data_IF_253769979447
#
_entry.id   IF_253769979447
#
_cell.length_a   1.000
_cell.length_b   1.000
_cell.length_c   1.000
_cell.angle_alpha   90.00
_cell.angle_beta   90.00
_cell.angle_gamma   90.00
#
_symmetry.space_group_name_H-M   'P 1'
#
loop_
_entity.id
_entity.type
_entity.pdbx_description
1 polymer ?
#
# COMPACT_ATOMS: atom_id res chain seq x y z
N UNK A 1 2.66 12.98 -16.90
CA UNK A 1 1.27 12.52 -17.27
C UNK A 1 0.34 12.23 -16.00
N UNK A 2 -0.74 12.86 -16.26
CA UNK A 2 -1.63 12.93 -14.87
C UNK A 2 -2.33 11.85 -14.70
N UNK A 3 -2.45 11.39 -13.53
CA UNK A 3 -2.99 10.23 -12.67
C UNK A 3 -4.22 10.54 -11.72
N UNK A 4 -5.46 9.70 -11.93
CA UNK A 4 -5.72 9.49 -11.02
C UNK A 4 -6.08 8.49 -9.95
N UNK A 5 -6.30 8.78 -8.57
CA UNK A 5 -6.28 7.53 -7.85
C UNK A 5 -8.03 7.23 -7.27
N UNK A 6 -8.50 6.24 -7.41
CA UNK A 6 -9.86 5.89 -7.23
C UNK A 6 -9.50 4.75 -6.19
N UNK A 7 -10.70 4.68 -4.88
CA UNK A 7 -10.79 4.00 -4.19
C UNK A 7 -11.90 2.60 -4.75
N UNK A 8 -11.70 1.46 -4.65
CA UNK A 8 -12.57 0.12 -5.34
C UNK A 8 -13.02 -0.58 -4.00
N UNK A 9 -13.28 -1.68 -4.26
CA UNK A 9 -14.34 -2.39 -3.26
C UNK A 9 -13.89 -3.78 -4.37
N UNK A 10 -12.75 -4.27 -2.78
CA UNK A 10 -11.93 -5.52 -2.94
C UNK A 10 -13.26 -7.04 -3.13
N UNK A 11 -14.40 -6.64 -2.33
CA UNK A 11 -15.44 -7.58 -1.98
C UNK A 11 -16.11 -7.75 -4.11
N UNK A 12 -15.80 -6.53 -4.59
CA UNK A 12 -16.81 -7.34 -6.00
C UNK A 12 -15.57 -8.28 -6.73
N UNK A 13 -16.28 -8.76 -7.68
CA UNK A 13 -14.82 -10.07 -7.82
C UNK A 13 -14.33 -9.71 -9.01
N UNK A 14 -14.71 -8.56 -10.28
CA UNK A 14 -13.95 -8.26 -11.26
C UNK A 14 -12.90 -7.30 -10.64
N UNK A 15 -13.26 -6.18 -9.56
CA UNK A 15 -12.05 -6.12 -9.01
C UNK A 15 -11.09 -6.78 -8.62
N UNK A 16 -11.46 -7.63 -7.53
CA UNK A 16 -10.88 -8.73 -7.15
C UNK A 16 -9.61 -9.49 -7.37
N UNK A 17 -9.92 -9.93 -8.82
CA UNK A 17 -9.16 -10.45 -10.06
C UNK A 17 -8.49 -9.44 -10.38
N UNK A 18 -8.90 -8.27 -11.07
CA UNK A 18 -8.05 -7.09 -11.21
C UNK A 18 -6.93 -6.85 -10.49
N UNK A 19 -7.46 -6.79 -9.03
CA UNK A 19 -6.31 -6.70 -7.83
C UNK A 19 -4.98 -7.58 -7.78
N UNK A 20 -5.64 -8.71 -8.06
CA UNK A 20 -5.16 -10.03 -8.08
C UNK A 20 -4.06 -9.86 -9.48
N UNK A 21 -4.23 -9.68 -10.17
CA UNK A 21 -3.52 -9.71 -11.93
C UNK A 21 -2.69 -8.63 -11.76
N UNK A 22 -2.87 -7.53 -10.95
CA UNK A 22 -2.24 -6.37 -11.11
C UNK A 22 -1.11 -7.22 -9.79
N UNK A 23 -1.43 -7.07 -8.80
CA UNK A 23 -0.37 -7.82 -8.04
C UNK A 23 1.22 -8.86 -8.76
N UNK A 24 0.21 -9.87 -8.91
CA UNK A 24 0.65 -10.85 -9.94
C UNK A 24 2.13 -10.28 -11.20
N UNK A 25 1.34 -9.53 -11.38
CA UNK A 25 2.59 -8.55 -12.59
C UNK A 25 3.27 -7.79 -11.87
N UNK A 26 3.06 -7.38 -10.88
CA UNK A 26 3.95 -6.93 -10.21
C UNK A 26 5.27 -7.30 -9.50
N UNK A 27 4.77 -7.84 -8.87
CA UNK A 27 5.63 -8.33 -7.23
C UNK A 27 5.50 -10.32 -7.78
N UNK A 28 5.08 -10.47 -9.41
CA UNK A 28 5.33 -12.17 -9.47
C UNK A 28 3.95 -13.14 -8.65
N UNK A 29 4.28 -14.39 -9.42
CA UNK A 29 3.13 -14.91 -8.83
C UNK A 29 3.29 -15.86 -7.84
N UNK A 30 4.77 -16.12 -7.56
CA UNK A 30 5.17 -16.71 -6.59
C UNK A 30 5.53 -15.83 -5.20
N UNK A 31 5.17 -14.69 -5.19
CA UNK A 31 4.96 -13.46 -4.02
C UNK A 31 3.57 -14.34 -3.00
N UNK A 32 3.81 -14.05 -2.38
CA UNK A 32 2.26 -13.95 -0.66
C UNK A 32 1.19 -13.84 -1.41
N UNK A 33 0.25 -14.27 -1.65
CA UNK A 33 -1.46 -13.50 -2.17
C UNK A 33 -2.11 -12.78 -1.33
N UNK A 34 -2.46 -11.76 -2.26
CA UNK A 34 -3.37 -10.73 -1.75
C UNK A 34 -4.67 -10.96 -1.27
N UNK A 35 -5.44 -10.28 -0.44
CA UNK A 35 -6.66 -10.46 0.17
C UNK A 35 -7.45 -9.58 -0.50
N UNK A 36 -8.20 -9.27 -1.25
CA UNK A 36 -9.15 -7.94 -2.22
C UNK A 36 -10.10 -8.18 -0.87
N UNK A 37 -10.40 -8.96 -0.59
CA UNK A 37 -11.67 -8.66 0.49
C UNK A 37 -11.40 -8.06 2.17
N UNK A 38 -9.84 -7.98 2.15
CA UNK A 38 -9.23 -7.52 3.93
C UNK A 38 -8.53 -6.03 3.48
N UNK A 39 -9.62 -5.23 4.27
CA UNK A 39 -9.18 -3.45 4.14
C UNK A 39 -10.05 -2.60 2.97
N UNK A 40 -8.55 -2.03 2.80
CA UNK A 40 -9.43 -0.67 1.87
C UNK A 40 -8.52 -1.21 0.68
N UNK A 41 -8.59 -0.98 -0.48
CA UNK A 41 -7.86 -0.90 -1.87
C UNK A 41 -8.40 0.55 -2.77
N UNK A 42 -7.31 1.08 -3.39
CA UNK A 42 -7.14 1.96 -4.39
C UNK A 42 -6.39 1.50 -5.87
N UNK A 43 -6.71 2.18 -6.58
CA UNK A 43 -6.20 1.51 -8.01
C UNK A 43 -5.89 3.00 -8.69
N UNK A 44 -4.74 3.38 -8.96
CA UNK A 44 -4.44 4.40 -10.33
C UNK A 44 -4.64 4.01 -11.54
N UNK A 45 -4.79 4.80 -12.27
CA UNK A 45 -5.22 5.09 -13.71
C UNK A 45 -4.32 6.15 -14.49
N UNK A 46 -4.15 6.66 -15.59
CA UNK A 46 -3.71 7.46 -16.50
C UNK A 46 -4.87 7.95 -16.88
N UNK A 47 -4.99 9.40 -16.84
CA UNK A 47 -5.69 10.21 -17.17
C UNK A 47 -5.66 10.46 -18.64
N UNK A 48 -5.67 9.77 -19.88
CA UNK A 48 -5.53 10.04 -21.10
C UNK A 48 -6.50 9.24 -22.05
N UNK A 49 -6.57 8.69 -23.46
CA UNK A 49 -7.47 8.21 -23.98
C UNK A 49 -7.65 6.63 -23.69
N UNK A 50 -6.29 6.07 -23.01
CA UNK A 50 -6.06 4.90 -22.72
C UNK A 50 -6.66 4.20 -21.61
N UNK A 51 -6.77 4.91 -20.60
CA UNK A 51 -7.59 5.06 -19.07
C UNK A 51 -6.34 3.78 -18.54
N UNK A 52 -5.15 3.33 -18.82
CA UNK A 52 -4.76 2.39 -18.55
C UNK A 52 -4.30 1.89 -17.28
N UNK A 53 -4.27 1.41 -16.49
CA UNK A 53 -3.93 1.10 -14.90
C UNK A 53 -2.70 0.64 -14.27
N UNK A 54 -2.01 1.60 -13.58
CA UNK A 54 -1.10 2.24 -13.36
C UNK A 54 -0.51 1.44 -12.21
N UNK A 55 -1.63 1.10 -11.12
CA UNK A 55 -0.98 0.56 -9.90
C UNK A 55 -1.78 0.61 -8.75
N UNK A 56 -1.43 -0.08 -7.93
CA UNK A 56 -2.68 -0.36 -6.84
C UNK A 56 -1.96 -0.31 -5.37
N UNK A 57 -2.61 0.43 -4.42
CA UNK A 57 -2.37 -0.20 -3.00
C UNK A 57 -3.27 -0.23 -2.12
N UNK A 58 -2.81 -0.55 -0.85
CA UNK A 58 -3.77 -1.22 0.13
C UNK A 58 -3.36 -0.82 1.33
N UNK A 59 -4.19 -0.76 2.49
CA UNK A 59 -4.39 -0.64 3.82
C UNK A 59 -5.28 -1.62 4.43
N UNK A 60 -5.23 -2.16 5.73
CA UNK A 60 -6.03 -2.56 6.80
C UNK A 60 -5.65 -2.82 7.98
N UNK A 61 -6.46 -3.28 8.99
CA UNK A 61 -6.69 -3.60 10.42
C UNK A 61 -5.85 -4.86 10.08
N UNK A 62 -5.25 -5.06 11.32
CA UNK A 62 -4.68 -6.87 10.95
C UNK A 62 -5.53 -6.90 13.13
N UNK A 63 -5.13 -8.29 12.92
CA UNK A 63 -5.62 -9.30 14.42
C UNK A 63 -3.79 -9.10 15.44
N UNK A 64 -2.71 -8.41 14.49
CA UNK A 64 -1.53 -8.73 14.82
C UNK A 64 -1.04 -7.69 15.93
N UNK A 65 -2.36 -6.41 15.16
CA UNK A 65 -1.85 -5.27 15.35
C UNK A 65 -2.87 -4.51 16.85
N UNK A 66 -2.72 -3.63 17.43
CA UNK A 66 -3.51 -3.02 18.52
C UNK A 66 -4.78 -2.40 17.17
N UNK A 67 -6.10 -2.26 17.80
CA UNK A 67 -7.23 -1.34 17.29
C UNK A 67 -6.62 -0.14 16.49
N UNK A 68 -5.84 0.57 17.16
CA UNK A 68 -5.50 1.99 16.65
C UNK A 68 -4.09 2.03 15.95
N UNK A 69 -4.00 0.71 15.73
CA UNK A 69 -3.10 1.21 14.49
C UNK A 69 -3.87 0.28 12.95
N UNK A 70 -3.29 0.84 11.83
CA UNK A 70 -3.43 0.55 10.85
C UNK A 70 -2.33 -0.34 9.49
N UNK A 71 -2.11 -1.16 9.37
CA UNK A 71 -0.87 -2.17 8.45
C UNK A 71 -0.84 -1.20 7.07
N UNK A 72 -0.03 -0.87 6.62
CA UNK A 72 -0.04 -0.01 5.28
C UNK A 72 0.98 -1.21 4.46
N UNK A 73 -0.23 -2.02 4.19
CA UNK A 73 0.17 -3.37 3.14
C UNK A 73 0.42 -3.08 1.78
N UNK A 74 0.64 -3.79 1.09
CA UNK A 74 1.55 -4.13 -0.44
C UNK A 74 0.90 -2.77 -1.30
N UNK A 75 1.66 -1.81 -2.19
CA UNK A 75 1.68 -1.25 -2.78
C UNK A 75 2.67 -1.51 -4.16
N UNK A 76 1.77 -1.23 -5.31
CA UNK A 76 2.86 -1.88 -6.45
C UNK A 76 2.49 -0.62 -7.58
N UNK A 77 3.84 -0.10 -8.41
CA UNK A 77 3.38 0.47 -9.69
C UNK A 77 3.86 -0.06 -11.00
N UNK A 78 3.01 -0.32 -12.00
CA UNK A 78 3.39 -0.86 -13.35
C UNK A 78 4.41 -0.19 -13.78
N UNK A 79 5.54 -1.16 -14.05
CA UNK A 79 7.15 -0.38 -14.74
C UNK A 79 6.99 0.76 -15.45
N UNK A 80 6.06 0.73 -16.38
CA UNK A 80 5.94 1.63 -17.75
C UNK A 80 5.23 3.21 -16.93
N UNK A 81 5.04 3.18 -15.74
CA UNK A 81 4.24 4.37 -14.81
C UNK A 81 5.05 4.62 -13.64
N UNK A 82 6.44 4.12 -13.92
CA UNK A 82 7.34 4.33 -12.05
C UNK A 82 7.64 6.14 -12.17
N UNK A 83 8.06 6.73 -11.70
CA UNK A 83 8.84 7.89 -11.53
C UNK A 83 8.04 8.90 -11.86
N UNK A 84 6.37 8.83 -11.23
CA UNK A 84 5.22 9.57 -11.64
C UNK A 84 5.29 10.21 -10.17
N UNK A 85 6.13 9.31 -9.24
CA UNK A 85 5.16 9.98 -7.87
C UNK A 85 4.27 9.32 -7.20
N UNK A 86 3.72 8.39 -7.65
CA UNK A 86 2.75 7.65 -7.53
C UNK A 86 2.59 6.76 -6.12
N UNK A 87 4.15 6.03 -5.66
CA UNK A 87 3.89 5.73 -4.52
C UNK A 87 3.58 6.66 -3.17
N UNK A 88 4.08 8.23 -3.58
CA UNK A 88 3.89 8.87 -1.78
C UNK A 88 2.50 9.02 -2.33
N UNK A 89 1.97 9.00 -3.47
CA UNK A 89 0.31 9.78 -3.42
C UNK A 89 -0.62 8.34 -2.85
N UNK A 90 -0.18 7.17 -2.69
CA UNK A 90 -0.62 6.20 -2.73
C UNK A 90 -0.31 5.86 -1.00
N UNK A 91 0.56 6.33 -0.38
CA UNK A 91 0.84 6.80 1.24
C UNK A 91 -0.13 7.56 1.79
N UNK A 92 -0.51 8.70 1.06
CA UNK A 92 -1.12 9.91 1.25
C UNK A 92 -2.72 9.70 1.12
N UNK A 93 -3.20 8.85 0.44
CA UNK A 93 -4.82 8.24 0.35
C UNK A 93 -4.96 7.22 1.65
N UNK A 94 -4.16 6.39 1.92
CA UNK A 94 -4.12 5.66 2.63
C UNK A 94 -4.21 6.48 4.08
N UNK A 95 -3.30 6.90 4.38
CA UNK A 95 -3.23 8.17 5.56
C UNK A 95 -4.78 8.75 5.80
N UNK A 96 -4.79 9.59 4.74
CA UNK A 96 -6.24 10.29 4.82
C UNK A 96 -7.37 9.71 4.93
N UNK A 97 -7.69 7.93 4.59
CA UNK A 97 -8.89 7.40 5.10
C UNK A 97 -8.34 6.71 6.34
N UNK A 98 -7.29 6.75 6.64
CA UNK A 98 -7.33 6.06 8.56
C UNK A 98 -7.57 7.06 9.37
N UNK A 99 -7.32 8.41 8.91
CA UNK A 99 -7.32 9.22 10.24
C UNK A 99 -9.02 9.61 9.87
N UNK A 100 -9.61 9.81 8.78
CA UNK A 100 -11.54 9.39 9.04
C UNK A 100 -11.81 8.10 9.88
N UNK A 101 -11.22 7.32 9.44
CA UNK A 101 -11.78 5.75 10.47
C UNK A 101 -11.51 5.76 11.93
N UNK A 102 -10.89 6.95 12.22
CA UNK A 102 -9.70 6.91 13.46
C UNK A 102 -8.86 6.21 13.98
N UNK A 103 -7.90 5.96 13.02
CA UNK A 103 -6.61 4.72 13.54
C UNK A 103 -5.65 6.42 14.27
N UNK A 104 -5.04 5.59 14.96
CA UNK A 104 -4.13 7.16 15.70
C UNK A 104 -2.46 6.78 15.12
N UNK A 105 -2.77 5.40 14.67
CA UNK A 105 -0.95 5.43 13.81
C UNK A 105 -1.23 4.25 12.73
N UNK A 106 -0.14 4.44 11.81
CA UNK A 106 -0.20 3.63 10.39
C UNK A 106 1.31 2.41 10.64
N UNK A 107 1.25 1.59 10.74
CA UNK A 107 2.90 0.92 10.89
C UNK A 107 2.82 -0.10 9.16
N UNK A 108 4.12 0.14 9.00
CA UNK A 108 4.51 -0.71 7.97
C UNK A 108 6.02 -1.35 8.16
N UNK A 109 6.54 -2.11 6.91
CA UNK A 109 7.75 -2.81 6.79
C UNK A 109 8.46 -2.66 5.96
N UNK A 110 9.58 -2.72 5.40
CA UNK A 110 10.51 -3.03 4.23
C UNK A 110 11.58 -3.61 4.51
N UNK A 111 12.06 -4.89 3.85
CA UNK A 111 12.75 -5.72 3.83
C UNK A 111 13.67 -5.47 2.26
N UNK A 112 14.90 -4.76 2.69
CA UNK A 112 15.75 -4.89 1.14
C UNK A 112 14.98 -3.99 0.19
N UNK A 113 14.53 -2.91 0.43
CA UNK A 113 13.94 -2.36 -0.40
C UNK A 113 14.40 -0.75 -0.36
N UNK A 114 15.43 -0.51 -0.83
CA UNK A 114 15.52 1.55 -0.32
C UNK A 114 14.74 2.57 -1.31
N UNK A 115 14.32 2.43 -2.01
CA UNK A 115 13.45 3.27 -2.26
C UNK A 115 12.20 3.02 -2.00
N UNK A 116 11.39 2.44 -1.18
CA UNK A 116 10.20 2.24 -0.60
C UNK A 116 10.67 3.07 0.71
N UNK A 117 11.50 2.70 1.11
CA UNK A 117 12.11 3.43 2.64
C UNK A 117 12.17 4.58 2.33
N UNK A 118 12.95 5.41 1.23
CA UNK A 118 13.19 6.58 1.00
C UNK A 118 11.85 7.14 1.07
N UNK A 119 11.00 6.62 0.09
CA UNK A 119 9.69 7.40 0.38
C UNK A 119 9.04 7.21 1.95
N UNK A 120 9.01 6.36 2.48
CA UNK A 120 8.20 6.14 4.04
C UNK A 120 9.24 7.63 4.39
N UNK A 121 10.63 7.78 4.44
CA UNK A 121 11.35 8.83 5.17
C UNK A 121 10.60 10.29 4.50
N UNK A 122 10.40 10.25 3.66
CA UNK A 122 9.83 11.61 3.16
C UNK A 122 8.46 11.56 3.49
N UNK A 123 7.38 10.68 3.44
CA UNK A 123 6.45 10.84 4.10
C UNK A 123 6.00 11.10 5.72
N UNK A 124 7.15 11.03 6.56
CA UNK A 124 7.32 11.51 7.86
C UNK A 124 7.54 10.23 8.88
N UNK A 125 7.32 8.82 8.35
CA UNK A 125 7.47 7.94 8.91
C UNK A 125 8.70 7.76 9.97
N UNK A 126 8.79 7.04 11.01
CA UNK A 126 9.70 7.12 11.41
C UNK A 126 10.02 5.69 11.72
N UNK A 127 11.28 4.72 12.20
CA UNK A 127 11.69 3.22 12.51
C UNK A 127 10.95 3.30 13.89
N UNK A 128 10.80 1.99 13.58
CA UNK A 128 10.39 1.60 15.26
C UNK A 128 10.95 0.00 15.55
N UNK A 129 11.01 -0.59 16.54
CA UNK A 129 11.01 -1.91 17.15
C UNK A 129 9.53 -1.94 17.31
N UNK A 130 8.77 -3.28 16.70
CA UNK A 130 7.62 -3.57 17.52
C UNK A 130 7.90 -5.09 18.45
N UNK A 131 6.76 -5.27 19.31
CA UNK A 131 7.13 -5.76 20.40
C UNK A 131 7.00 -7.40 20.00
N UNK A 132 6.43 -7.65 18.66
CA UNK A 132 6.34 -8.74 18.32
C UNK A 132 7.28 -8.75 16.68
N UNK A 133 7.97 -8.48 16.50
CA UNK A 133 8.59 -8.70 14.65
C UNK A 133 8.10 -9.66 14.26
N UNK A 134 7.18 -9.21 13.23
CA UNK A 134 6.68 -10.60 11.86
C UNK A 134 7.57 -10.43 10.72
N UNK A 135 8.67 -10.03 10.49
CA UNK A 135 9.58 -9.86 8.91
C UNK A 135 10.75 -10.58 9.44
N UNK A 136 11.51 -10.72 8.66
CA UNK A 136 12.69 -11.38 8.16
C UNK A 136 13.69 -10.75 9.35
N UNK A 137 15.24 -10.93 9.86
CA UNK A 137 15.81 -10.13 10.73
C UNK A 137 16.29 -9.16 10.56
N UNK A 138 16.38 -8.90 8.84
CA UNK A 138 16.86 -7.66 8.27
C UNK A 138 15.69 -6.69 7.67
N UNK A 139 14.46 -6.94 8.46
CA UNK A 139 13.01 -6.50 8.46
C UNK A 139 13.13 -4.47 8.72
N UNK A 140 13.23 -3.89 8.35
CA UNK A 140 12.76 -2.78 8.83
C UNK A 140 11.46 -2.32 9.05
N UNK A 141 11.10 -1.71 10.32
CA UNK A 141 9.73 -1.41 10.82
C UNK A 141 9.19 -0.10 10.83
N UNK A 142 8.74 0.38 10.69
CA UNK A 142 8.04 1.60 10.33
C UNK A 142 6.72 2.47 11.09
N UNK A 143 6.89 3.61 11.68
CA UNK A 143 5.59 4.10 12.17
C UNK A 143 5.12 5.47 11.85
N UNK A 144 4.08 5.97 12.14
CA UNK A 144 3.39 7.21 11.16
C UNK A 144 2.25 7.27 12.68
N UNK A 145 2.56 8.84 13.53
CA UNK A 145 1.56 8.79 14.14
C UNK A 145 0.37 10.05 13.05
N UNK A 146 -1.06 9.58 13.60
CA UNK A 146 -2.32 10.64 12.23
C UNK A 146 -2.56 11.55 13.26
#
# INVERSE_FOLDING_TARGET
>A
MAYRIKRVDGNDEEIAELLRDLHDEIFGDSAPQVHPEEGWWWIAYAVDETRDIAGFCWVKPTTALPRTMAYLARAGVRLSHRGAGLQRRFVRVREALCRRLGFEQIVTDTTDNPASANNLIRCGYLTYRPQSPWGFSNTIYWMKNL
#
